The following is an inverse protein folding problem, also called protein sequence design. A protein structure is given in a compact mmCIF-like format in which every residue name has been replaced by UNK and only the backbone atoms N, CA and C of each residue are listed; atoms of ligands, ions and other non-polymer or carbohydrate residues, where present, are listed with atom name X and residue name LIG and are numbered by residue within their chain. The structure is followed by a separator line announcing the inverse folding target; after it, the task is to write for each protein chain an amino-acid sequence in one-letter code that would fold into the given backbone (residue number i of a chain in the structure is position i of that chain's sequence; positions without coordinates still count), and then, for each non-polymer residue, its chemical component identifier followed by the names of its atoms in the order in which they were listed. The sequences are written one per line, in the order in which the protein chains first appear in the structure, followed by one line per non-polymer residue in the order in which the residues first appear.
data_IF_536336028420
#
_entry.id   IF_536336028420
#
_cell.length_a   1.000
_cell.length_b   1.000
_cell.length_c   1.000
_cell.angle_alpha   90.00
_cell.angle_beta   90.00
_cell.angle_gamma   90.00
#
_symmetry.space_group_name_H-M   'P 1'
#
loop_
_entity.id
_entity.type
_entity.pdbx_description
1 polymer ?
#
# COMPACT_ATOMS: atom_id res chain seq x y z
N UNK A 1 4.83 -10.45 -8.25
CA UNK A 1 5.43 -11.07 -7.29
C UNK A 1 5.73 -12.25 -7.13
N UNK A 2 4.92 -13.24 -7.48
CA UNK A 2 5.14 -14.50 -7.30
C UNK A 2 6.69 -15.62 -7.96
N UNK A 3 6.75 -14.79 -9.45
CA UNK A 3 8.00 -15.06 -10.06
C UNK A 3 9.15 -14.94 -9.45
N UNK A 4 9.18 -13.29 -8.92
CA UNK A 4 10.60 -12.78 -8.30
C UNK A 4 10.79 -13.59 -7.00
N UNK A 5 10.06 -13.82 -6.27
CA UNK A 5 10.03 -14.69 -5.02
C UNK A 5 10.74 -16.14 -5.84
N UNK A 6 10.27 -16.69 -6.59
CA UNK A 6 9.86 -17.92 -6.67
C UNK A 6 12.18 -18.02 -7.53
N UNK A 7 11.86 -17.32 -8.41
CA UNK A 7 13.92 -16.66 -8.96
C UNK A 7 14.43 -16.41 -7.60
N UNK A 8 14.55 -15.62 -6.63
CA UNK A 8 15.32 -15.37 -5.30
C UNK A 8 14.94 -16.87 -4.26
N UNK A 9 14.33 -17.44 -4.24
CA UNK A 9 14.69 -18.93 -3.62
C UNK A 9 15.09 -19.60 -4.42
N UNK A 10 15.27 -19.48 -5.71
CA UNK A 10 16.35 -20.17 -6.63
C UNK A 10 17.88 -20.11 -6.81
N UNK A 11 18.00 -18.55 -6.38
CA UNK A 11 19.70 -18.33 -6.29
C UNK A 11 19.89 -18.29 -4.29
N UNK A 12 18.63 -18.65 -3.39
CA UNK A 12 19.11 -18.49 -2.40
C UNK A 12 19.37 -20.30 -2.62
N UNK A 13 18.66 -21.29 -2.87
CA UNK A 13 19.05 -22.62 -2.80
C UNK A 13 20.63 -22.76 -3.51
N UNK A 14 20.79 -21.84 -4.35
CA UNK A 14 22.02 -22.21 -4.61
C UNK A 14 23.51 -21.51 -4.20
N UNK A 15 23.32 -20.61 -3.50
CA UNK A 15 23.60 -19.73 -2.16
C UNK A 15 24.38 -20.84 -1.53
N UNK A 16 23.42 -21.54 -0.63
CA UNK A 16 23.42 -22.29 0.42
C UNK A 16 24.52 -23.34 0.36
N UNK A 17 24.43 -23.79 -0.99
CA UNK A 17 25.84 -24.53 -1.63
C UNK A 17 26.92 -24.07 -1.42
N UNK A 18 27.47 -23.37 -1.39
CA UNK A 18 28.66 -22.51 -0.83
C UNK A 18 28.72 -21.44 0.02
N UNK A 19 27.88 -20.87 0.73
CA UNK A 19 27.72 -19.81 1.42
C UNK A 19 26.47 -20.00 2.34
N UNK A 20 26.47 -19.28 3.46
CA UNK A 20 25.65 -19.43 4.68
C UNK A 20 24.70 -18.31 4.10
N UNK A 21 23.37 -17.87 4.66
CA UNK A 21 22.16 -17.33 4.50
C UNK A 21 22.20 -16.63 5.32
N UNK A 22 22.46 -14.95 5.10
CA UNK A 22 22.45 -13.99 6.07
C UNK A 22 20.88 -13.42 6.32
N UNK A 23 21.09 -12.27 7.30
CA UNK A 23 19.84 -11.87 7.50
C UNK A 23 19.71 -10.81 5.85
N UNK A 24 20.66 -10.34 5.19
CA UNK A 24 20.23 -9.62 4.40
C UNK A 24 19.35 -10.33 3.33
N UNK A 25 19.58 -11.26 3.03
CA UNK A 25 19.05 -12.62 2.33
C UNK A 25 17.58 -12.64 2.54
N UNK A 26 17.26 -12.36 4.38
CA UNK A 26 15.78 -12.54 4.51
C UNK A 26 15.13 -11.46 4.42
N UNK A 27 16.21 -10.07 4.52
CA UNK A 27 15.50 -9.12 4.18
C UNK A 27 14.67 -8.46 2.74
N UNK A 28 15.64 -8.87 2.21
CA UNK A 28 15.46 -9.28 0.53
C UNK A 28 14.36 -9.93 0.21
N UNK A 29 13.80 -11.36 1.05
CA UNK A 29 12.62 -11.96 0.87
C UNK A 29 11.38 -10.98 1.47
N UNK A 30 11.19 -10.42 2.86
CA UNK A 30 10.35 -9.27 3.03
C UNK A 30 10.00 -8.68 2.07
N UNK A 31 10.88 -7.82 1.50
CA UNK A 31 11.00 -6.51 0.46
C UNK A 31 10.05 -7.47 -0.89
N UNK A 32 10.47 -8.63 -1.39
CA UNK A 32 9.90 -9.17 -2.14
C UNK A 32 8.07 -9.73 -2.32
N UNK A 33 7.98 -10.29 -0.69
CA UNK A 33 6.64 -10.33 -0.26
C UNK A 33 6.06 -9.16 -0.26
N UNK A 34 6.79 -7.95 0.03
CA UNK A 34 5.66 -6.56 0.22
C UNK A 34 5.24 -6.28 -1.21
N UNK A 35 3.73 -6.60 -1.01
CA UNK A 35 3.61 -6.27 -2.00
C UNK A 35 3.00 -4.70 -2.05
N UNK A 36 2.89 -3.94 -3.32
CA UNK A 36 2.51 -2.10 -3.29
C UNK A 36 0.79 -2.76 -3.00
N UNK A 37 0.44 -2.57 -1.92
CA UNK A 37 -0.65 -2.50 -1.81
C UNK A 37 -1.29 -1.56 -2.24
N UNK A 38 -2.16 -1.97 -3.43
CA UNK A 38 -2.71 -0.04 -4.37
C UNK A 38 -4.40 -0.57 -2.85
N UNK A 39 -4.68 0.97 -2.47
CA UNK A 39 -5.78 1.30 -1.94
C UNK A 39 -6.71 2.36 -2.54
N UNK A 40 -7.89 2.44 -2.19
CA UNK A 40 -8.44 3.16 -3.18
C UNK A 40 -9.36 4.13 -1.82
N UNK A 41 -8.96 5.30 -2.24
CA UNK A 41 -9.33 6.59 -1.11
C UNK A 41 -10.89 7.47 -1.87
N UNK A 42 -11.72 7.10 -1.16
CA UNK A 42 -13.03 7.46 -1.29
C UNK A 42 -12.99 8.96 -0.73
N UNK A 43 -13.77 9.95 -1.75
CA UNK A 43 -13.54 11.55 -1.33
C UNK A 43 -15.30 12.36 -1.06
N UNK A 44 -15.48 12.44 -0.18
CA UNK A 44 -16.82 13.42 -0.53
C UNK A 44 -16.98 14.76 -0.33
N UNK A 45 -16.99 15.15 -1.22
CA UNK A 45 -17.43 16.49 -1.09
C UNK A 45 -18.33 17.34 -0.86
N UNK A 46 -18.29 18.47 0.08
CA UNK A 46 -19.56 19.27 0.55
C UNK A 46 -20.44 19.77 -0.80
N UNK A 47 -19.85 19.95 -1.97
CA UNK A 47 -21.10 20.35 -3.19
C UNK A 47 -19.91 19.67 -4.02
N UNK A 48 -21.08 20.02 -5.13
CA UNK A 48 -20.38 19.01 -6.52
C UNK A 48 -19.27 20.18 -7.09
N UNK A 49 -18.56 21.39 -6.73
CA UNK A 49 -17.49 21.75 -7.01
C UNK A 49 -16.39 21.13 -6.56
N UNK A 50 -15.28 20.57 -7.45
CA UNK A 50 -13.88 20.02 -6.86
C UNK A 50 -13.34 20.85 -6.16
N UNK A 51 -13.32 22.21 -6.14
CA UNK A 51 -12.48 23.27 -4.71
C UNK A 51 -13.25 23.23 -3.52
N UNK A 52 -14.07 22.10 -3.65
CA UNK A 52 -15.25 22.13 -2.31
C UNK A 52 -14.61 21.54 -1.21
N UNK A 53 -14.06 21.77 -0.03
CA UNK A 53 -13.87 21.44 1.08
C UNK A 53 -14.39 19.99 1.05
N UNK A 54 -13.58 18.83 1.60
CA UNK A 54 -13.93 17.49 1.88
C UNK A 54 -15.13 17.27 3.06
N UNK A 55 -16.63 16.59 3.04
CA UNK A 55 -17.26 16.33 4.38
C UNK A 55 -17.03 14.84 4.86
N UNK A 56 -16.25 13.82 4.20
CA UNK A 56 -15.98 12.54 4.66
C UNK A 56 -14.82 11.35 3.89
N UNK A 57 -14.42 11.14 3.79
CA UNK A 57 -13.32 10.14 3.07
C UNK A 57 -13.43 8.74 3.81
N UNK A 58 -12.67 7.92 3.03
CA UNK A 58 -12.18 6.45 3.68
C UNK A 58 -11.61 5.90 2.67
N UNK A 59 -10.24 5.40 3.67
CA UNK A 59 -9.35 4.47 2.77
C UNK A 59 -9.88 3.61 2.53
N UNK A 60 -9.84 2.43 1.26
CA UNK A 60 -10.40 1.46 1.27
C UNK A 60 -9.06 0.44 1.35
N UNK A 61 -8.83 -1.05 1.99
CA UNK A 61 -8.01 -1.81 1.56
C UNK A 61 -8.51 -3.32 1.76
N UNK A 62 -8.76 -3.53 0.56
CA UNK A 62 -9.40 -4.88 -0.14
C UNK A 62 -8.71 -6.48 0.99
N UNK A 63 -7.35 -5.77 1.13
CA UNK A 63 -6.84 -7.20 2.44
C UNK A 63 -6.83 -7.45 3.60
N UNK A 64 -7.71 -6.23 4.09
CA UNK A 64 -8.28 -5.89 5.53
C UNK A 64 -9.45 -6.46 5.35
N UNK A 65 -9.93 -7.21 6.58
CA UNK A 65 -11.52 -7.29 7.47
C UNK A 65 -12.22 -5.78 7.20
N UNK A 66 -12.93 -5.74 6.53
CA UNK A 66 -14.13 -4.65 6.65
C UNK A 66 -14.63 -4.38 8.05
N UNK A 67 -13.75 -4.17 8.77
CA UNK A 67 -14.80 -3.54 10.07
C UNK A 67 -14.93 -2.09 10.11
N UNK A 68 -15.86 -1.15 10.72
CA UNK A 68 -15.81 0.22 10.84
C UNK A 68 -14.70 1.29 11.57
N UNK A 69 -14.06 1.58 10.57
CA UNK A 69 -12.91 2.24 11.59
C UNK A 69 -13.33 3.52 11.50
N UNK A 70 -13.32 3.95 12.62
CA UNK A 70 -13.65 5.71 12.59
C UNK A 70 -12.53 6.33 12.07
N UNK A 71 -12.87 7.33 10.75
CA UNK A 71 -12.22 8.20 10.40
C UNK A 71 -11.70 9.12 11.07
N UNK A 72 -10.42 8.84 10.68
CA UNK A 72 -9.14 10.53 11.68
C UNK A 72 -10.46 11.80 11.88
N UNK A 73 -10.28 12.55 12.55
CA UNK A 73 -11.07 14.13 12.76
C UNK A 73 -10.25 14.99 11.60
N UNK A 74 -8.87 14.30 10.73
CA UNK A 74 -8.30 15.64 9.95
C UNK A 74 -8.40 15.01 8.86
N UNK A 75 -8.60 15.82 8.02
CA UNK A 75 -8.99 15.64 6.22
C UNK A 75 -7.59 15.09 5.40
N UNK A 76 -7.32 13.98 4.61
CA UNK A 76 -6.18 13.90 4.21
C UNK A 76 -5.52 15.22 2.91
N UNK A 77 -6.80 15.96 2.90
CA UNK A 77 -6.78 16.82 1.57
C UNK A 77 -7.89 17.83 1.98
N UNK A 78 -7.70 19.44 1.09
CA UNK A 78 -8.60 20.10 1.56
C UNK A 78 -9.84 20.62 0.59
N UNK A 79 -9.44 19.55 -0.30
CA UNK A 79 -10.52 19.73 -1.66
C UNK A 79 -10.45 18.37 -2.49
N UNK A 80 -11.01 17.49 -3.32
CA UNK A 80 -11.13 16.85 -4.25
C UNK A 80 -10.15 17.06 -5.31
N UNK A 81 -9.84 18.59 -5.88
CA UNK A 81 -9.01 18.99 -6.62
C UNK A 81 -7.25 18.88 -5.80
N UNK A 82 -7.64 18.94 -4.82
CA UNK A 82 -5.52 18.82 -4.06
C UNK A 82 -5.40 17.18 -4.29
N UNK A 83 -6.70 16.66 -3.83
CA UNK A 83 -6.21 14.97 -3.78
C UNK A 83 -5.75 14.52 -4.92
N UNK A 84 -6.55 14.74 -6.18
CA UNK A 84 -6.35 14.39 -7.95
C UNK A 84 -5.25 15.01 -7.94
N UNK A 85 -4.11 16.21 -7.80
CA UNK A 85 -3.16 16.89 -7.80
C UNK A 85 -1.66 16.28 -7.08
N UNK A 86 -2.11 15.24 -5.89
CA UNK A 86 -0.89 14.39 -5.56
C UNK A 86 -0.62 13.21 -6.09
N UNK A 87 -1.61 12.63 -6.85
CA UNK A 87 -1.38 10.78 -7.33
C UNK A 87 -2.78 10.07 -7.46
#
# INVERSE_FOLDING_TARGET
MHEAVKDWLAQCRDKLRTEAITAADLDRLDDLLAEPRQQILYLYAKSTNMRSPLASWALYDATQPQMPTLPSDESPYESVLAAVADG
#
